data_IF_391570201724
#
_entry.id   IF_391570201724
#
_cell.length_a   1.000
_cell.length_b   1.000
_cell.length_c   1.000
_cell.angle_alpha   90.00
_cell.angle_beta   90.00
_cell.angle_gamma   90.00
#
_symmetry.space_group_name_H-M   'P 1'
#
loop_
_entity.id
_entity.type
_entity.pdbx_description
1 polymer ?
#
# COMPACT_ATOMS: atom_id res chain seq x y z
N UNK A 1 -19.36 3.94 -4.19
CA UNK A 1 -18.39 4.21 -3.66
C UNK A 1 -17.17 3.44 -4.04
N UNK A 2 -16.82 2.50 -2.66
CA UNK A 2 -15.67 1.30 -2.60
C UNK A 2 -15.99 0.48 -4.42
N UNK A 3 -16.50 0.56 -5.30
CA UNK A 3 -16.15 -0.50 -6.28
C UNK A 3 -15.60 0.82 -7.48
N UNK A 4 -15.78 2.43 -7.01
CA UNK A 4 -15.53 2.88 -8.15
C UNK A 4 -13.62 3.48 -7.39
N UNK A 5 -13.47 3.62 -6.44
CA UNK A 5 -11.89 3.76 -5.73
C UNK A 5 -11.24 2.20 -6.24
N UNK A 6 -11.98 1.14 -5.82
CA UNK A 6 -11.19 -0.26 -6.74
C UNK A 6 -10.76 0.03 -8.16
N UNK A 7 -11.67 1.10 -8.74
CA UNK A 7 -11.50 0.91 -10.24
C UNK A 7 -10.43 1.82 -10.41
N UNK A 8 -10.60 2.82 -9.76
CA UNK A 8 -9.42 3.85 -9.83
C UNK A 8 -8.06 3.51 -9.56
N UNK A 9 -7.61 2.59 -8.54
CA UNK A 9 -6.59 2.04 -8.09
C UNK A 9 -6.40 1.08 -9.24
N UNK A 10 -7.28 -0.23 -9.55
CA UNK A 10 -6.70 -0.85 -11.09
C UNK A 10 -6.20 0.10 -12.17
N UNK A 11 -6.77 1.23 -12.75
CA UNK A 11 -6.44 2.16 -13.49
C UNK A 11 -4.85 2.60 -13.52
N UNK A 12 -4.76 2.85 -11.96
CA UNK A 12 -3.54 3.69 -11.50
C UNK A 12 -2.26 2.13 -11.90
N UNK A 13 -2.48 1.47 -11.19
CA UNK A 13 -1.66 0.63 -11.71
C UNK A 13 -1.55 -0.27 -12.64
N UNK A 14 -2.43 -0.51 -13.31
CA UNK A 14 -2.48 -0.70 -14.51
C UNK A 14 -1.59 -0.19 -15.72
N UNK A 15 -1.90 1.23 -15.19
CA UNK A 15 -0.88 2.41 -16.09
C UNK A 15 0.63 2.16 -15.96
N UNK A 16 0.84 2.14 -14.30
CA UNK A 16 2.47 1.83 -14.39
C UNK A 16 2.96 0.65 -14.79
N UNK A 17 2.08 -0.36 -14.96
CA UNK A 17 2.68 -1.65 -15.26
C UNK A 17 2.96 -1.49 -16.99
N UNK A 18 2.05 -1.09 -17.32
CA UNK A 18 2.28 -0.61 -18.97
C UNK A 18 3.42 0.55 -19.02
N UNK A 19 3.91 1.04 -18.70
CA UNK A 19 5.06 1.86 -18.41
C UNK A 19 6.50 1.34 -17.44
N UNK A 20 6.56 -0.01 -17.50
CA UNK A 20 7.14 -1.19 -17.10
C UNK A 20 7.54 -1.32 -15.61
N UNK A 21 6.77 -0.46 -14.72
CA UNK A 21 6.88 -0.99 -13.74
C UNK A 21 6.25 -2.23 -13.11
N UNK A 22 6.56 -2.90 -11.94
CA UNK A 22 6.14 -3.40 -11.13
C UNK A 22 6.04 -3.58 -9.82
N UNK A 23 4.45 -4.15 -9.65
CA UNK A 23 4.55 -4.71 -8.30
C UNK A 23 4.53 -5.92 -7.69
N UNK A 24 5.40 -6.08 -6.52
CA UNK A 24 5.02 -7.16 -5.65
C UNK A 24 5.00 -7.74 -4.44
N UNK A 25 4.99 -8.64 -4.16
CA UNK A 25 4.41 -8.99 -2.89
C UNK A 25 4.83 -10.76 -2.57
N UNK A 26 5.42 -11.16 -1.39
CA UNK A 26 6.41 -12.55 -1.66
C UNK A 26 6.13 -13.37 -2.36
N UNK A 27 7.77 -12.20 -2.70
CA UNK A 27 8.28 -12.73 -4.12
C UNK A 27 7.42 -12.93 -5.49
N UNK A 28 6.54 -12.54 -5.93
CA UNK A 28 5.74 -13.12 -7.14
C UNK A 28 5.09 -11.17 -7.65
N UNK A 29 5.16 -11.54 -8.79
CA UNK A 29 4.54 -10.42 -9.30
C UNK A 29 3.19 -9.90 -9.39
N UNK A 30 2.40 -9.01 -9.09
CA UNK A 30 0.83 -8.97 -9.03
C UNK A 30 0.21 -7.86 -10.35
N UNK A 31 -0.41 -8.20 -10.63
CA UNK A 31 -1.60 -7.57 -11.69
C UNK A 31 -2.44 -6.80 -11.16
N UNK A 32 -2.83 -5.91 -11.79
CA UNK A 32 -3.69 -4.52 -11.06
C UNK A 32 -4.74 -4.96 -10.47
N UNK A 33 -5.84 -5.59 -10.91
CA UNK A 33 -6.56 -5.91 -9.85
C UNK A 33 -5.98 -6.05 -8.46
N UNK A 34 -4.94 -7.42 -8.18
CA UNK A 34 -4.66 -7.60 -6.91
C UNK A 34 -3.84 -6.86 -6.40
N UNK A 35 -3.35 -5.97 -7.06
CA UNK A 35 -2.51 -4.41 -6.43
C UNK A 35 -3.36 -3.87 -5.93
N UNK A 36 -5.12 -3.86 -6.68
CA UNK A 36 -6.04 -2.60 -6.03
C UNK A 36 -7.16 -3.08 -4.58
N UNK A 37 -6.74 -4.80 -4.61
CA UNK A 37 -7.27 -5.87 -3.64
C UNK A 37 -7.05 -5.56 -2.57
N UNK A 38 -5.29 -5.82 -2.56
CA UNK A 38 -4.63 -5.49 -1.24
C UNK A 38 -3.99 -4.61 -0.58
N UNK A 39 -4.10 -3.63 -1.59
CA UNK A 39 -3.76 -1.96 -1.28
C UNK A 39 -4.80 -1.05 -0.87
N UNK A 40 -5.86 -1.36 -1.47
CA UNK A 40 -7.04 -0.43 -1.23
C UNK A 40 -7.32 0.02 0.26
N UNK A 41 -7.13 -1.18 1.29
CA UNK A 41 -7.67 -0.74 2.83
C UNK A 41 -6.41 0.26 3.28
N UNK A 42 -5.81 -0.21 2.88
CA UNK A 42 -3.68 0.79 3.13
C UNK A 42 -4.34 2.32 2.43
N UNK A 43 -4.64 2.38 1.78
CA UNK A 43 -4.68 3.45 0.52
C UNK A 43 -5.74 4.41 1.30
N UNK A 44 -6.57 4.01 1.33
CA UNK A 44 -8.00 4.54 1.98
C UNK A 44 -7.84 5.11 3.77
N UNK A 45 -6.54 4.20 4.38
CA UNK A 45 -6.42 4.55 5.71
C UNK A 45 -5.12 5.80 5.44
N UNK A 46 -4.07 5.61 4.86
CA UNK A 46 -3.11 6.48 4.51
C UNK A 46 -3.83 8.12 4.06
N UNK A 47 -5.12 7.64 2.86
CA UNK A 47 -5.73 8.80 2.31
C UNK A 47 -6.44 9.77 3.36
N UNK A 48 -6.98 9.29 4.62
CA UNK A 48 -7.95 9.69 5.17
C UNK A 48 -6.85 10.40 6.67
N UNK A 49 -6.11 9.85 7.10
CA UNK A 49 -4.92 10.28 7.55
C UNK A 49 -4.69 11.71 7.00
N UNK A 50 -4.00 11.35 6.00
CA UNK A 50 -3.66 12.74 5.27
C UNK A 50 -4.39 14.08 4.89
N UNK A 51 -5.85 13.73 4.78
CA UNK A 51 -6.91 14.53 4.29
C UNK A 51 -6.92 14.78 6.32
N UNK A 52 -7.28 14.77 6.99
CA UNK A 52 -6.97 14.99 8.38
C UNK A 52 -6.14 16.25 8.65
N UNK A 53 -5.15 15.44 8.67
CA UNK A 53 -3.92 16.56 8.84
C UNK A 53 -3.87 17.60 8.07
N UNK A 54 -4.16 17.72 6.97
CA UNK A 54 -4.58 18.57 6.35
C UNK A 54 -5.53 19.80 6.26
N UNK A 55 -6.29 19.74 7.27
CA UNK A 55 -7.65 19.66 7.80
C UNK A 55 -9.12 19.51 6.60
N UNK A 56 -8.86 19.14 6.21
CA UNK A 56 -10.15 18.85 4.46
C UNK A 56 -11.18 17.76 5.36
N UNK A 57 -11.03 17.50 6.97
CA UNK A 57 -11.98 16.29 7.19
C UNK A 57 -11.46 15.16 6.82
N UNK A 58 -12.32 13.92 7.49
CA UNK A 58 -12.30 12.31 7.10
C UNK A 58 -12.99 12.04 6.05
N UNK A 59 -13.10 11.23 5.50
CA UNK A 59 -14.06 10.19 4.83
C UNK A 59 -15.08 9.23 4.76
N UNK A 60 -15.11 9.32 6.16
CA UNK A 60 -16.21 8.08 6.88
C UNK A 60 -15.81 7.04 6.52
N UNK A 61 -14.35 6.57 6.51
CA UNK A 61 -14.11 5.33 7.17
C UNK A 61 -13.70 4.65 8.38
N UNK A 62 -14.01 4.05 8.83
CA UNK A 62 -13.13 3.01 10.40
C UNK A 62 -12.25 2.46 9.49
N UNK A 63 -11.35 2.00 10.28
CA UNK A 63 -10.18 0.80 10.39
C UNK A 63 -10.41 0.20 11.33
N UNK A 64 -10.05 -1.45 11.18
CA UNK A 64 -9.89 -2.20 11.79
C UNK A 64 -9.32 -3.73 11.62
N UNK A 65 -8.89 -4.40 12.63
CA UNK A 65 -7.78 -5.60 11.85
C UNK A 65 -8.83 -6.79 12.24
N UNK A 66 -8.59 -7.39 11.23
CA UNK A 66 -9.50 -8.57 11.54
C UNK A 66 -9.30 -9.40 10.46
N UNK A 67 -10.06 -11.20 10.34
CA UNK A 67 -9.81 -12.44 9.11
C UNK A 67 -10.27 -11.82 8.17
N UNK A 68 -9.67 -12.60 6.92
CA UNK A 68 -9.48 -13.70 7.27
C UNK A 68 -8.21 -13.20 6.34
N UNK A 69 -7.73 -12.50 6.10
CA UNK A 69 -5.93 -12.35 5.83
C UNK A 69 -5.12 -12.22 6.85
N UNK A 70 -3.97 -13.29 7.32
CA UNK A 70 -3.59 -12.63 8.43
C UNK A 70 -2.08 -11.76 8.05
N UNK A 71 -2.13 -11.60 7.13
CA UNK A 71 -0.85 -11.11 6.44
C UNK A 71 -1.11 -9.16 6.10
N UNK A 72 -2.51 -9.18 5.72
CA UNK A 72 -3.44 -8.20 5.77
C UNK A 72 -4.62 -8.21 6.23
N UNK A 73 -4.40 -7.59 7.93
CA UNK A 73 -5.60 -7.70 8.41
C UNK A 73 -6.32 -6.44 8.28
N UNK A 74 -5.57 -5.57 7.71
CA UNK A 74 -6.29 -4.06 7.57
C UNK A 74 -7.57 -3.91 6.89
N UNK A 75 -9.20 -4.10 7.57
CA UNK A 75 -10.15 -3.43 7.00
C UNK A 75 -10.39 -1.97 7.15
N UNK A 76 -11.09 -1.94 5.52
CA UNK A 76 -11.81 -0.30 5.90
C UNK A 76 -13.30 -0.27 5.59
N UNK A 77 -13.88 0.01 6.47
CA UNK A 77 -15.60 -0.30 6.67
C UNK A 77 -15.65 1.82 6.22
N UNK A 78 -16.89 1.37 5.65
CA UNK A 78 -17.83 2.82 5.21
C UNK A 78 -18.76 3.27 6.73
N UNK A 79 -18.35 4.40 7.05
CA UNK A 79 -18.90 4.51 8.27
C UNK A 79 -20.78 4.97 8.17
N UNK A 80 -20.97 5.23 6.65
CA UNK A 80 -22.55 5.60 6.95
C UNK A 80 -22.99 7.00 6.22
N UNK A 81 -21.39 7.71 6.23
CA UNK A 81 -21.21 9.35 5.63
C UNK A 81 -21.04 9.01 4.57
N UNK A 82 -22.38 9.95 3.48
CA UNK A 82 -22.03 10.06 2.01
C UNK A 82 -21.20 10.54 2.10
N UNK A 83 -20.29 10.29 1.49
CA UNK A 83 -18.73 11.09 0.98
C UNK A 83 -18.72 11.13 -0.23
N UNK A 84 -18.01 12.13 -1.52
CA UNK A 84 -18.22 11.88 -2.89
C UNK A 84 -17.28 11.35 -3.74
N UNK A 85 -16.75 10.66 -4.60
CA UNK A 85 -15.99 10.16 -4.87
C UNK A 85 -14.86 11.26 -5.37
N UNK A 86 -15.63 12.13 -5.61
CA UNK A 86 -14.58 13.53 -6.17
C UNK A 86 -13.68 13.64 -4.89
N UNK A 87 -14.48 13.66 -3.91
CA UNK A 87 -13.96 14.01 -2.47
C UNK A 87 -12.64 13.09 -2.32
N UNK A 88 -12.56 12.07 -2.51
CA UNK A 88 -11.47 11.06 -1.90
C UNK A 88 -10.55 10.75 -2.95
N UNK A 89 -10.89 10.77 -3.98
CA UNK A 89 -10.25 10.11 -5.34
C UNK A 89 -8.68 11.10 -5.14
N UNK A 90 -8.86 12.45 -4.96
CA UNK A 90 -7.29 13.40 -5.43
C UNK A 90 -6.49 12.31 -4.24
N UNK A 91 -7.19 12.42 -2.42
CA UNK A 91 -5.88 11.60 -1.80
C UNK A 91 -5.30 10.02 -2.13
N UNK A 92 -6.47 9.57 -2.46
CA UNK A 92 -6.13 8.22 -3.44
C UNK A 92 -5.06 7.89 -4.25
N UNK A 93 -4.74 9.34 -4.74
CA UNK A 93 -4.05 9.33 -6.42
C UNK A 93 -2.87 9.82 -6.04
N UNK A 94 -2.84 10.49 -4.72
CA UNK A 94 -2.02 10.94 -3.91
C UNK A 94 -1.25 10.10 -3.46
N UNK A 95 -1.76 9.17 -2.54
CA UNK A 95 -1.07 8.06 -1.86
C UNK A 95 -0.46 7.09 -2.92
N UNK A 96 -1.53 6.69 -4.22
CA UNK A 96 -0.84 6.01 -4.79
C UNK A 96 0.72 6.34 -5.39
N UNK A 97 0.84 7.80 -5.82
CA UNK A 97 2.42 8.31 -6.55
C UNK A 97 2.96 8.31 -5.67
N UNK A 98 2.81 8.61 -4.12
CA UNK A 98 3.88 8.89 -3.44
C UNK A 98 3.92 7.58 -2.23
N UNK A 99 3.27 6.80 -1.79
CA UNK A 99 3.46 5.40 -0.78
C UNK A 99 3.61 4.10 -1.77
N UNK A 100 2.49 4.26 -2.45
CA UNK A 100 2.37 3.09 -2.86
C UNK A 100 3.36 2.47 -4.45
N UNK A 101 3.63 3.67 -4.70
CA UNK A 101 4.68 3.65 -5.90
C UNK A 101 6.34 3.17 -5.32
N UNK A 102 6.80 3.48 -3.95
CA UNK A 102 7.90 3.59 -2.81
C UNK A 102 7.63 2.55 -2.48
N UNK A 103 6.70 1.62 -2.01
CA UNK A 103 6.59 0.52 -1.74
C UNK A 103 6.20 -0.56 -2.45
N UNK A 104 6.53 -0.17 -4.11
CA UNK A 104 5.82 -1.42 -5.30
C UNK A 104 7.15 -2.70 -5.43
N UNK A 105 8.02 -2.64 -4.51
CA UNK A 105 8.51 -3.99 -4.15
C UNK A 105 8.09 -4.64 -3.45
N UNK A 106 8.05 -4.58 -2.65
CA UNK A 106 6.78 -5.19 -1.23
C UNK A 106 5.77 -4.31 -0.93
N UNK A 107 4.58 -4.60 -1.22
CA UNK A 107 3.32 -4.09 -0.77
C UNK A 107 3.11 -4.72 1.12
N UNK A 108 3.80 -5.11 1.27
CA UNK A 108 3.41 -5.32 2.88
C UNK A 108 4.25 -4.27 3.68
N UNK A 109 4.94 -3.55 2.62
CA UNK A 109 5.59 -2.16 3.64
C UNK A 109 4.71 -1.72 3.64
N UNK A 110 3.39 -0.72 2.72
CA UNK A 110 2.58 -0.05 2.49
C UNK A 110 1.68 -0.41 3.66
N UNK A 111 1.47 -1.50 3.98
CA UNK A 111 0.31 -2.01 4.91
C UNK A 111 0.85 -2.01 6.22
N UNK A 112 1.98 -2.20 6.66
CA UNK A 112 2.80 -1.65 7.70
C UNK A 112 2.60 -0.48 8.22
N UNK A 113 2.83 0.57 7.01
CA UNK A 113 2.37 2.26 6.98
C UNK A 113 1.38 2.86 7.58
N UNK A 114 0.43 2.12 7.03
CA UNK A 114 -1.48 2.01 7.13
C UNK A 114 -1.33 1.66 8.25
N UNK A 115 -0.72 0.66 8.97
CA UNK A 115 -0.97 -0.23 10.31
C UNK A 115 -0.92 0.72 11.49
N UNK A 116 0.40 1.15 11.40
CA UNK A 116 0.49 2.04 12.12
C UNK A 116 0.11 3.66 12.91
N UNK A 117 -0.55 4.17 11.75
CA UNK A 117 -1.63 4.94 11.62
C UNK A 117 -2.78 4.26 12.57
N UNK A 118 -3.18 3.41 12.60
CA UNK A 118 -4.13 2.98 13.45
C UNK A 118 -3.33 2.24 14.81
N UNK A 119 -2.95 1.63 14.92
CA UNK A 119 -1.71 1.19 15.98
C UNK A 119 -0.32 1.42 16.09
N UNK A 120 0.38 2.38 16.67
CA UNK A 120 1.37 2.93 16.40
C UNK A 120 2.75 1.69 16.73
N UNK A 121 2.21 0.88 17.63
CA UNK A 121 3.05 -0.30 18.09
C UNK A 121 3.21 -0.91 16.84
N UNK A 122 2.72 -1.10 15.96
CA UNK A 122 2.39 -2.57 14.83
C UNK A 122 3.99 -2.53 14.52
N UNK A 123 4.10 -3.73 14.51
CA UNK A 123 4.97 -4.04 13.90
C UNK A 123 4.86 -5.43 12.68
N UNK A 124 5.25 -5.42 11.51
CA UNK A 124 4.97 -6.14 10.45
C UNK A 124 5.12 -8.27 10.90
N UNK A 125 6.64 -8.16 11.17
CA UNK A 125 6.94 -9.13 11.31
C UNK A 125 6.68 -10.10 12.64
N UNK A 126 6.60 -9.34 14.24
CA UNK A 126 5.69 -9.48 14.63
C UNK A 126 4.27 -9.79 15.12
N UNK A 127 3.75 -8.72 14.23
CA UNK A 127 2.30 -8.84 14.09
C UNK A 127 1.62 -9.62 13.16
N UNK A 128 2.41 -10.33 11.69
CA UNK A 128 1.76 -11.30 11.08
C UNK A 128 2.63 -12.10 10.36
N UNK A 129 3.68 -12.46 11.17
CA UNK A 129 4.77 -13.61 10.66
C UNK A 129 5.45 -13.34 9.32
N UNK A 130 5.45 -12.06 8.54
CA UNK A 130 5.77 -11.59 7.25
C UNK A 130 7.36 -10.82 8.08
N UNK A 131 8.06 -11.59 7.23
CA UNK A 131 9.34 -10.95 7.21
C UNK A 131 9.67 -10.61 6.15
N UNK A 132 10.18 -9.20 5.81
CA UNK A 132 10.59 -8.70 4.64
C UNK A 132 11.76 -9.38 4.33
N UNK A 133 12.03 -10.07 3.43
CA UNK A 133 13.58 -10.34 2.68
C UNK A 133 14.45 -9.28 2.24
N UNK A 134 15.08 -8.82 3.58
CA UNK A 134 16.24 -7.67 3.24
C UNK A 134 16.39 -7.86 1.91
N UNK A 135 16.83 -7.57 0.42
CA UNK A 135 17.49 -7.77 -0.58
C UNK A 135 18.75 -7.76 -0.64
N UNK A 136 19.47 -8.57 -1.36
CA UNK A 136 21.00 -8.63 -0.79
C UNK A 136 21.48 -7.22 -1.26
N UNK A 137 22.28 -6.80 -0.45
CA UNK A 137 23.44 -5.79 -0.50
C UNK A 137 24.63 -6.20 -0.95
N UNK A 138 25.07 -6.35 -2.19
CA UNK A 138 26.07 -6.46 -2.64
C UNK A 138 26.37 -7.58 -3.48
N UNK A 139 26.19 -7.46 -4.83
CA UNK A 139 26.70 -8.26 -5.98
C UNK A 139 27.23 -7.15 -6.59
N UNK A 140 28.59 -7.27 -6.29
CA UNK A 140 29.60 -6.40 -7.21
C UNK A 140 30.60 -5.47 -6.77
N UNK A 141 31.48 -6.23 -6.39
CA UNK A 141 33.21 -5.51 -6.61
C UNK A 141 34.10 -7.07 -6.32
N UNK A 142 34.05 -7.42 -7.28
CA UNK A 142 35.69 -8.62 -7.47
C UNK A 142 36.66 -8.01 -7.59
N UNK A 143 38.00 -8.50 -6.45
CA UNK A 143 38.93 -7.88 -6.95
C UNK A 143 39.98 -7.80 -7.89
N UNK A 144 39.83 -7.13 -8.73
CA UNK A 144 40.93 -7.32 -9.73
C UNK A 144 42.33 -6.81 -9.28
N UNK A 145 42.83 -8.19 -8.66
CA UNK A 145 44.47 -7.73 -8.90
C UNK A 145 45.20 -8.60 -9.00
N UNK A 146 45.38 -8.91 -10.39
CA UNK A 146 46.65 -9.53 -10.77
C UNK A 146 47.19 -8.67 -12.45
N UNK A 147 48.46 -8.92 -12.72
CA UNK A 147 48.98 -8.78 -13.70
C UNK A 147 50.01 -7.17 -13.31
N UNK A 148 51.19 -7.12 -12.74
CA UNK A 148 52.39 -7.22 -13.47
C UNK A 148 53.28 -6.46 -12.51
#
# INVERSE_FOLDING_TARGET
MEPQLRRLLTGLADQEIKQGHQFAYDSGFLHADDVAELALPSVLCIAQDLAERLGVGGFGYNFRFGPPNPVFPLHAEHSGRDVSVISVAPFVTEVFMGEVMDCRSDLALLFATAARIVDPEFDLASNTNYAVESAPAGASAAPNALER
#
